data_IF_046956315957
#
_entry.id   IF_046956315957
#
_cell.length_a   1.000
_cell.length_b   1.000
_cell.length_c   1.000
_cell.angle_alpha   90.00
_cell.angle_beta   90.00
_cell.angle_gamma   90.00
#
_symmetry.space_group_name_H-M   'P 1'
#
loop_
_entity.id
_entity.type
_entity.pdbx_description
1 polymer ?
#
# COMPACT_ATOMS: atom_id res chain seq x y z
N UNK A 1 15.22 23.07 47.38
CA UNK A 1 13.97 22.79 46.24
C UNK A 1 15.13 22.57 44.67
N UNK A 2 15.53 21.19 44.22
CA UNK A 2 15.80 21.65 43.12
C UNK A 2 15.82 19.97 42.98
N UNK A 3 15.58 18.66 43.48
CA UNK A 3 15.78 17.35 43.29
C UNK A 3 13.88 16.46 42.83
N UNK A 4 13.72 17.04 41.93
CA UNK A 4 11.99 16.80 41.52
C UNK A 4 12.03 16.82 40.00
N UNK A 5 12.75 16.73 39.05
CA UNK A 5 13.12 16.91 38.05
C UNK A 5 13.91 16.18 36.71
N UNK A 6 14.41 15.22 37.43
CA UNK A 6 14.79 13.98 37.11
C UNK A 6 14.55 12.54 36.46
N UNK A 7 13.13 12.58 36.50
CA UNK A 7 13.04 11.36 36.54
C UNK A 7 11.60 11.46 34.95
N UNK A 8 11.60 12.49 34.02
CA UNK A 8 10.43 12.76 33.12
C UNK A 8 11.47 12.21 32.24
N UNK A 9 12.50 11.60 31.59
CA UNK A 9 13.04 11.24 30.41
C UNK A 9 12.80 9.86 30.16
N UNK A 10 12.69 9.27 31.14
CA UNK A 10 12.41 7.07 30.88
C UNK A 10 11.58 6.73 30.00
N UNK A 11 10.14 7.31 29.80
CA UNK A 11 8.66 7.43 29.29
C UNK A 11 8.75 7.20 27.62
N UNK A 12 9.69 8.07 26.98
CA UNK A 12 9.83 8.38 25.69
C UNK A 12 10.61 7.36 24.79
N UNK A 13 10.89 5.82 25.01
CA UNK A 13 12.08 4.75 24.24
C UNK A 13 10.46 3.74 24.23
N UNK A 14 9.21 3.58 24.67
CA UNK A 14 8.06 2.60 24.07
C UNK A 14 7.31 2.55 22.83
N UNK A 15 8.57 2.56 21.46
CA UNK A 15 7.81 2.14 20.53
C UNK A 15 7.30 1.03 20.51
N UNK A 16 6.16 0.94 21.26
CA UNK A 16 5.46 -0.66 21.15
C UNK A 16 5.16 -0.99 19.77
N UNK A 17 5.74 -2.43 19.84
CA UNK A 17 4.95 -3.13 18.80
C UNK A 17 3.39 -3.37 19.91
N UNK A 18 2.61 -2.44 18.67
CA UNK A 18 1.20 -2.33 19.73
C UNK A 18 0.49 -4.14 18.97
N UNK A 19 -0.24 -4.76 20.25
CA UNK A 19 -0.27 -6.14 19.75
C UNK A 19 -1.36 -5.96 18.80
N UNK A 20 -1.64 -6.92 17.78
CA UNK A 20 -2.40 -6.70 16.51
C UNK A 20 -4.25 -7.11 17.35
N UNK A 21 -4.15 -7.84 18.01
CA UNK A 21 -5.32 -8.14 18.68
C UNK A 21 -5.68 -7.12 19.49
N UNK A 22 -5.05 -6.34 20.29
CA UNK A 22 -5.28 -5.12 21.12
C UNK A 22 -5.87 -4.16 20.24
N UNK A 23 -5.40 -4.03 19.46
CA UNK A 23 -5.73 -3.45 18.20
C UNK A 23 -7.02 -3.40 17.63
N UNK A 24 -7.24 -4.65 17.03
CA UNK A 24 -8.60 -5.04 16.68
C UNK A 24 -9.97 -5.25 17.21
N UNK A 25 -9.41 -4.97 18.97
CA UNK A 25 -10.21 -4.88 20.33
C UNK A 25 -10.92 -3.48 20.70
N UNK A 26 -10.08 -2.34 19.97
CA UNK A 26 -10.48 -1.00 20.68
C UNK A 26 -11.72 -0.61 20.46
N UNK A 27 -12.04 0.21 21.34
CA UNK A 27 -13.44 0.73 20.91
C UNK A 27 -13.66 1.14 19.64
N UNK A 28 -12.92 1.93 18.97
CA UNK A 28 -12.85 2.78 17.98
C UNK A 28 -12.75 1.69 16.75
N UNK A 29 -12.27 0.08 17.16
CA UNK A 29 -12.31 -0.73 16.03
C UNK A 29 -13.46 -1.43 15.70
N UNK A 30 -14.25 -1.47 17.54
CA UNK A 30 -15.61 -1.90 17.84
C UNK A 30 -16.75 -0.99 16.83
N UNK A 31 -16.41 0.14 16.92
CA UNK A 31 -17.28 1.27 16.14
C UNK A 31 -18.15 1.04 14.71
N UNK A 32 -17.31 0.62 14.16
CA UNK A 32 -17.49 -0.25 12.54
C UNK A 32 -16.96 -0.82 12.02
N UNK A 33 -17.43 -1.51 10.90
CA UNK A 33 -16.38 -1.85 9.87
C UNK A 33 -15.39 -1.30 9.47
N UNK A 34 -15.67 -0.18 9.15
CA UNK A 34 -14.92 1.07 8.13
C UNK A 34 -13.47 1.24 9.38
N UNK A 35 -13.88 1.35 10.78
CA UNK A 35 -12.75 1.08 11.78
C UNK A 35 -12.11 0.36 11.65
N UNK A 36 -12.44 -1.18 12.27
CA UNK A 36 -12.00 -2.26 12.61
C UNK A 36 -11.02 -2.72 11.10
N UNK A 37 -11.17 -2.43 9.99
CA UNK A 37 -9.92 -2.81 9.07
C UNK A 37 -9.04 -1.77 8.99
N UNK A 38 -9.26 -0.33 9.36
CA UNK A 38 -8.07 0.42 9.63
C UNK A 38 -7.39 0.18 10.27
N UNK A 39 -7.12 -0.43 11.41
CA UNK A 39 -6.54 -0.52 12.98
C UNK A 39 -5.28 -1.36 12.09
N UNK A 40 -5.43 -2.72 11.66
CA UNK A 40 -4.45 -3.31 11.60
C UNK A 40 -4.85 -4.87 10.08
N UNK A 41 -3.68 -4.51 9.71
CA UNK A 41 -4.09 -5.80 8.58
C UNK A 41 -4.25 -6.88 8.90
N UNK A 42 -4.48 -7.61 9.82
CA UNK A 42 -5.06 -8.36 10.34
C UNK A 42 -6.48 -8.49 11.02
N UNK A 43 -6.55 -7.69 10.97
CA UNK A 43 -8.03 -7.09 11.65
C UNK A 43 -9.47 -7.82 10.67
N UNK A 44 -10.49 -8.42 11.29
CA UNK A 44 -11.29 -8.55 10.34
C UNK A 44 -12.46 -8.36 11.59
N UNK A 45 -13.45 -8.21 10.93
CA UNK A 45 -15.31 -7.96 11.14
C UNK A 45 -16.46 -8.63 10.61
N UNK A 46 -16.95 -9.04 11.76
CA UNK A 46 -18.11 -10.07 11.92
C UNK A 46 -19.45 -9.50 11.35
N UNK A 47 -19.76 -9.72 10.02
CA UNK A 47 -21.23 -9.24 9.42
C UNK A 47 -22.45 -9.88 9.63
N UNK A 48 -22.57 -10.79 10.55
CA UNK A 48 -23.47 -11.51 10.60
C UNK A 48 -24.15 -10.77 11.64
N UNK A 49 -25.67 -10.66 11.07
CA UNK A 49 -26.58 -9.42 11.96
C UNK A 49 -27.56 -10.22 12.74
N UNK A 50 -27.09 -11.49 13.52
CA UNK A 50 -27.85 -12.25 14.40
C UNK A 50 -26.36 -12.67 15.39
N UNK A 51 -25.44 -11.90 15.20
CA UNK A 51 -24.33 -12.39 16.19
C UNK A 51 -24.56 -11.95 17.73
N UNK A 52 -24.46 -12.92 18.81
CA UNK A 52 -25.06 -12.16 20.03
C UNK A 52 -23.07 -11.72 20.85
N UNK A 53 -22.44 -12.20 20.04
CA UNK A 53 -20.93 -11.67 20.10
C UNK A 53 -21.17 -10.05 20.68
N UNK A 54 -20.75 -9.22 21.85
CA UNK A 54 -20.28 -7.83 21.63
C UNK A 54 -19.05 -7.46 20.69
N UNK A 55 -18.17 -8.02 20.25
CA UNK A 55 -16.94 -8.03 19.66
C UNK A 55 -16.98 -8.36 18.39
N UNK A 56 -17.18 -7.73 17.33
CA UNK A 56 -17.70 -7.60 15.77
C UNK A 56 -16.06 -7.96 15.49
N UNK A 57 -15.11 -7.18 15.96
CA UNK A 57 -13.44 -6.72 15.36
C UNK A 57 -13.07 -7.65 16.20
N UNK A 58 -11.86 -8.21 15.51
CA UNK A 58 -11.34 -9.18 16.00
C UNK A 58 -10.05 -9.64 14.57
N UNK A 59 -8.70 -10.39 15.27
CA UNK A 59 -8.11 -10.91 14.46
C UNK A 59 -8.69 -11.26 13.52
N UNK A 60 -8.28 -12.19 12.07
CA UNK A 60 -8.74 -12.62 11.19
C UNK A 60 -8.63 -14.69 12.12
N UNK A 61 -7.92 -14.66 12.69
CA UNK A 61 -7.53 -16.21 13.07
C UNK A 61 -8.09 -16.35 13.96
N UNK A 62 -8.80 -15.49 15.02
CA UNK A 62 -9.58 -15.52 15.97
C UNK A 62 -10.58 -15.90 15.68
N UNK A 63 -11.44 -15.53 14.55
CA UNK A 63 -12.81 -16.21 14.04
C UNK A 63 -12.94 -17.60 14.20
N UNK A 64 -13.86 -18.27 14.68
CA UNK A 64 -14.14 -19.49 15.05
C UNK A 64 -15.70 -19.79 14.83
N UNK A 65 -16.11 -20.99 14.45
CA UNK A 65 -17.40 -21.32 13.47
C UNK A 65 -18.48 -21.14 14.55
N UNK A 66 -18.52 -21.19 15.85
CA UNK A 66 -19.26 -20.60 17.33
C UNK A 66 -19.44 -18.93 17.30
N UNK A 67 -18.32 -18.45 16.87
CA UNK A 67 -18.16 -16.85 17.36
C UNK A 67 -18.63 -16.37 16.08
N UNK A 68 -18.26 -17.06 14.79
CA UNK A 68 -18.78 -16.17 13.53
C UNK A 68 -18.90 -17.02 12.34
N UNK A 69 -19.91 -17.48 11.67
CA UNK A 69 -19.53 -18.62 10.66
C UNK A 69 -18.75 -17.47 9.86
N UNK A 70 -17.65 -18.33 9.17
CA UNK A 70 -16.49 -17.63 8.01
C UNK A 70 -17.33 -16.89 6.87
N UNK A 71 -18.05 -17.20 6.36
CA UNK A 71 -18.71 -16.57 5.23
C UNK A 71 -19.30 -14.87 5.39
N UNK A 72 -19.61 -14.82 6.80
CA UNK A 72 -20.00 -13.84 7.32
C UNK A 72 -18.83 -12.94 7.93
N UNK A 73 -17.42 -14.19 7.71
CA UNK A 73 -16.12 -12.70 8.81
C UNK A 73 -15.46 -12.03 7.39
N UNK A 74 -15.75 -10.65 7.24
CA UNK A 74 -15.26 -9.72 6.25
C UNK A 74 -14.12 -9.42 7.06
N UNK A 75 -12.65 -9.78 5.62
CA UNK A 75 -11.78 -9.34 5.87
C UNK A 75 -10.81 -9.49 4.32
N UNK A 76 -10.92 -7.27 3.93
CA UNK A 76 -10.67 -7.35 2.37
C UNK A 76 -8.94 -7.73 2.18
N UNK A 77 -8.97 -8.49 1.13
CA UNK A 77 -7.62 -9.01 0.88
C UNK A 77 -7.09 -7.75 0.34
N UNK A 78 -5.33 -7.40 0.31
CA UNK A 78 -4.72 -6.46 -0.83
C UNK A 78 -4.55 -7.41 -2.06
N UNK A 79 -5.02 -7.11 -3.33
CA UNK A 79 -4.45 -7.98 -4.68
C UNK A 79 -4.45 -6.91 -5.47
N UNK A 80 -3.47 -7.73 -6.67
CA UNK A 80 -2.90 -7.15 -7.52
C UNK A 80 -3.43 -7.21 -8.73
N UNK A 81 -4.07 -6.78 -10.00
CA UNK A 81 -4.38 -7.00 -10.81
C UNK A 81 -3.91 -6.31 -12.41
N UNK A 82 -3.08 -6.95 -13.25
CA UNK A 82 -2.66 -6.70 -14.49
C UNK A 82 -3.95 -5.81 -15.30
N UNK A 83 -4.51 -4.95 -15.80
CA UNK A 83 -5.16 -4.04 -16.60
C UNK A 83 -5.09 -4.91 -18.24
N UNK A 84 -6.37 -5.16 -19.21
CA UNK A 84 -6.80 -5.68 -19.88
C UNK A 84 -5.29 -5.64 -20.92
N UNK A 85 -5.42 -4.43 -21.01
CA UNK A 85 -4.74 -3.74 -22.29
C UNK A 85 -2.75 -3.63 -21.93
N UNK A 86 -2.64 -4.92 -22.14
CA UNK A 86 -1.17 -5.18 -21.59
C UNK A 86 -0.15 -5.66 -22.80
N UNK A 87 -0.03 -4.98 -23.81
CA UNK A 87 1.20 -4.95 -24.84
C UNK A 87 2.67 -5.55 -24.24
N UNK A 88 2.88 -6.25 -24.97
CA UNK A 88 4.39 -6.74 -24.70
C UNK A 88 5.06 -5.93 -25.18
N UNK A 89 6.33 -5.82 -23.92
CA UNK A 89 7.37 -4.88 -24.58
C UNK A 89 8.07 -5.16 -26.13
N UNK A 90 8.34 -4.15 -26.33
CA UNK A 90 8.66 -3.55 -28.23
C UNK A 90 7.54 -3.72 -29.45
N UNK A 91 6.68 -4.32 -28.54
CA UNK A 91 5.44 -4.01 -29.71
C UNK A 91 5.21 -2.69 -29.78
N UNK A 92 4.80 -2.35 -31.61
CA UNK A 92 3.61 -1.02 -31.53
C UNK A 92 2.93 -0.31 -30.61
N UNK A 93 3.13 0.48 -29.97
CA UNK A 93 2.33 1.33 -28.91
C UNK A 93 1.51 2.33 -30.02
N UNK A 94 0.99 3.51 -29.04
CA UNK A 94 -0.14 4.37 -29.70
C UNK A 94 0.65 4.83 -30.35
N UNK A 95 0.15 5.17 -32.24
CA UNK A 95 0.66 5.98 -33.06
C UNK A 95 2.50 5.56 -33.02
N UNK A 96 3.43 6.26 -33.43
CA UNK A 96 4.78 5.77 -33.74
C UNK A 96 5.46 5.57 -32.01
N UNK A 97 5.20 5.08 -31.30
CA UNK A 97 5.42 4.60 -30.18
C UNK A 97 6.13 2.92 -30.15
N UNK A 98 6.86 2.95 -28.82
CA UNK A 98 7.01 1.44 -28.92
C UNK A 98 7.07 1.30 -27.46
N UNK A 99 6.05 0.14 -27.01
CA UNK A 99 6.23 0.26 -25.22
C UNK A 99 7.29 -0.41 -25.02
N UNK A 100 7.62 0.33 -23.63
CA UNK A 100 8.80 0.12 -23.35
C UNK A 100 8.74 -0.26 -21.47
N UNK A 101 7.59 0.03 -21.05
CA UNK A 101 6.84 -0.70 -19.75
C UNK A 101 6.17 -2.00 -20.15
N UNK A 102 6.07 -2.76 -19.07
CA UNK A 102 5.89 -3.83 -18.99
C UNK A 102 4.69 -4.05 -17.54
N UNK A 103 3.80 -4.60 -16.79
CA UNK A 103 2.71 -3.82 -17.58
C UNK A 103 2.43 -2.52 -17.60
N UNK A 104 1.66 -2.35 -18.34
CA UNK A 104 1.05 -0.67 -19.16
C UNK A 104 0.12 -0.20 -17.91
N UNK A 105 -0.72 -1.21 -17.61
CA UNK A 105 -1.47 -0.66 -16.56
C UNK A 105 -2.08 -1.78 -15.49
N UNK A 106 -1.77 -1.75 -14.04
CA UNK A 106 -1.62 -2.03 -12.85
C UNK A 106 -3.10 -1.19 -11.89
N UNK A 107 -4.25 -2.42 -11.77
CA UNK A 107 -5.21 -2.33 -10.58
C UNK A 107 -5.06 -2.69 -9.43
N UNK A 108 -4.73 -1.85 -8.93
CA UNK A 108 -4.35 -2.28 -6.66
C UNK A 108 -5.54 -1.97 -6.21
N UNK A 109 -5.94 -2.79 -5.38
CA UNK A 109 -7.01 -2.76 -4.29
C UNK A 109 -6.10 -3.20 -2.74
N UNK A 110 -5.78 -2.71 -2.03
CA UNK A 110 -4.70 -2.60 -0.93
C UNK A 110 -5.42 -2.03 0.22
N UNK A 111 -5.77 -3.08 1.16
CA UNK A 111 -6.02 -3.06 2.99
C UNK A 111 -5.12 -1.78 3.52
N UNK A 112 -5.76 -0.72 4.40
CA UNK A 112 -5.10 0.07 5.04
C UNK A 112 -3.65 -0.56 6.03
N UNK A 113 -2.17 -0.43 5.80
CA UNK A 113 -1.65 -0.91 6.35
C UNK A 113 -0.68 -2.21 5.92
N UNK A 114 -1.38 -2.50 4.34
CA UNK A 114 -0.71 -3.74 3.72
C UNK A 114 0.09 -2.89 3.06
N UNK A 115 1.62 -3.70 2.48
CA UNK A 115 2.60 -3.49 1.45
C UNK A 115 2.13 -4.25 0.43
N UNK A 116 2.35 -3.93 -0.86
CA UNK A 116 2.22 -4.85 -1.78
C UNK A 116 3.41 -4.45 -2.95
N UNK A 117 4.29 -5.42 -3.81
CA UNK A 117 5.43 -4.65 -4.36
C UNK A 117 3.96 -5.01 -6.04
N UNK A 118 4.83 -4.21 -7.05
CA UNK A 118 4.15 -4.76 -8.56
C UNK A 118 5.67 -4.73 -9.22
N UNK A 119 5.95 -6.15 -9.97
CA UNK A 119 6.98 -6.40 -10.63
C UNK A 119 6.32 -5.52 -12.09
N UNK A 120 7.44 -4.56 -12.59
CA UNK A 120 7.28 -4.27 -14.27
C UNK A 120 8.79 -4.51 -14.76
N UNK A 121 8.82 -4.90 -15.98
CA UNK A 121 9.94 -4.62 -16.90
C UNK A 121 10.11 -3.49 -17.64
N UNK A 122 10.79 -2.92 -18.40
CA UNK A 122 11.38 -2.07 -18.69
C UNK A 122 12.49 -1.53 -19.63
N UNK A 123 11.96 -1.26 -20.87
CA UNK A 123 13.28 -1.42 -22.03
C UNK A 123 13.83 -0.15 -22.64
N UNK A 124 14.90 -0.21 -22.11
CA UNK A 124 15.51 0.95 -22.54
C UNK A 124 16.11 1.02 -23.90
N UNK A 125 15.80 2.37 -24.37
CA UNK A 125 15.73 2.42 -26.14
C UNK A 125 16.77 3.62 -25.84
N UNK A 126 18.33 2.90 -26.61
CA UNK A 126 19.08 4.13 -26.64
C UNK A 126 18.34 5.39 -27.30
N UNK A 127 18.89 6.87 -27.06
CA UNK A 127 18.09 8.06 -27.64
C UNK A 127 19.09 7.84 -28.95
N UNK A 128 18.56 8.78 -29.83
CA UNK A 128 18.95 9.07 -31.06
C UNK A 128 20.68 9.66 -30.96
N UNK A 129 21.55 9.66 -31.50
CA UNK A 129 22.73 10.29 -31.22
C UNK A 129 22.81 12.00 -30.76
N UNK A 130 23.25 12.51 -29.45
CA UNK A 130 22.95 13.86 -29.41
C UNK A 130 21.71 13.78 -28.05
N UNK A 131 20.90 12.79 -28.15
CA UNK A 131 20.38 13.39 -26.92
C UNK A 131 20.77 12.42 -25.79
N UNK A 132 20.05 12.48 -24.44
CA UNK A 132 20.49 11.65 -23.09
C UNK A 132 18.83 11.64 -22.75
N UNK A 133 18.73 10.52 -21.95
CA UNK A 133 17.33 10.43 -21.57
C UNK A 133 17.76 10.19 -19.94
N UNK A 134 17.46 10.95 -19.73
CA UNK A 134 17.68 11.93 -18.08
C UNK A 134 16.56 11.34 -17.00
N UNK A 135 15.12 11.18 -17.75
CA UNK A 135 14.28 10.92 -16.79
C UNK A 135 13.10 10.44 -17.16
N UNK A 136 12.58 9.52 -16.63
CA UNK A 136 11.11 8.77 -17.07
C UNK A 136 10.37 9.36 -15.93
N UNK A 137 9.22 9.57 -16.42
CA UNK A 137 8.18 10.09 -15.28
C UNK A 137 6.74 8.49 -15.10
N UNK A 138 6.76 7.81 -14.38
CA UNK A 138 5.54 7.57 -14.14
C UNK A 138 4.46 8.23 -13.98
N UNK A 139 2.89 7.93 -14.77
CA UNK A 139 1.86 8.79 -14.55
C UNK A 139 1.24 7.49 -13.39
N UNK A 140 0.15 8.42 -12.65
CA UNK A 140 -0.29 7.90 -11.49
C UNK A 140 -1.84 7.99 -12.20
N UNK A 141 -2.99 7.59 -11.11
CA UNK A 141 -4.16 7.76 -11.17
C UNK A 141 -4.32 8.55 -10.15
N UNK A 142 -5.44 9.63 -9.94
CA UNK A 142 -5.67 10.32 -9.49
C UNK A 142 -6.06 10.26 -8.02
N UNK A 143 -5.40 9.64 -7.30
CA UNK A 143 -5.00 8.75 -5.91
C UNK A 143 -6.24 9.73 -4.51
N UNK A 144 -5.33 10.92 -4.93
CA UNK A 144 -5.32 11.46 -3.63
C UNK A 144 -6.36 11.87 -3.35
N UNK A 145 -7.32 12.41 -4.29
CA UNK A 145 -8.81 12.33 -4.51
C UNK A 145 -9.49 12.09 -3.47
N UNK A 146 -8.81 10.01 -3.79
CA UNK A 146 -9.68 9.30 -2.32
C UNK A 146 -9.56 9.32 -1.06
N UNK A 147 -8.70 10.21 -0.39
CA UNK A 147 -8.34 10.52 0.76
C UNK A 147 -7.19 9.54 1.38
N UNK A 148 -6.64 8.83 0.31
CA UNK A 148 -5.27 8.08 0.43
C UNK A 148 -4.08 8.86 0.42
N UNK A 149 -3.23 8.32 1.30
CA UNK A 149 -1.62 8.53 1.37
C UNK A 149 -0.78 7.21 0.93
N UNK A 150 -0.61 7.48 -0.34
CA UNK A 150 0.18 6.17 -0.93
C UNK A 150 1.59 6.96 -0.96
N UNK A 151 2.95 6.14 -0.60
CA UNK A 151 4.49 6.43 -0.81
C UNK A 151 4.48 5.13 -1.90
N UNK A 152 5.07 5.90 -2.78
CA UNK A 152 6.12 4.76 -3.81
C UNK A 152 7.38 5.31 -3.57
N UNK A 153 8.10 4.29 -4.08
CA UNK A 153 9.37 4.24 -4.20
C UNK A 153 10.01 2.97 -5.05
N UNK A 154 11.57 3.19 -5.38
CA UNK A 154 12.11 1.99 -6.54
C UNK A 154 13.08 1.44 -5.68
N UNK A 155 12.89 0.20 -5.53
CA UNK A 155 14.62 -0.25 -5.13
C UNK A 155 15.35 -0.67 -6.21
N UNK A 156 16.31 -0.22 -6.36
CA UNK A 156 17.73 -0.32 -7.07
C UNK A 156 18.66 -0.97 -6.57
N UNK A 157 18.77 -2.66 -6.72
CA UNK A 157 19.80 -3.11 -6.18
C UNK A 157 20.50 -2.81 -4.67
N UNK A 158 18.94 -2.52 -3.75
CA UNK A 158 19.21 -2.46 -2.33
C UNK A 158 19.55 -0.80 -2.16
N UNK A 159 19.47 -0.17 -2.87
CA UNK A 159 19.05 1.63 -2.79
C UNK A 159 17.33 1.85 -3.18
N UNK A 160 17.07 2.40 -1.96
CA UNK A 160 15.69 3.34 -2.05
C UNK A 160 15.38 4.42 -2.74
N UNK A 161 14.64 4.67 -3.87
CA UNK A 161 14.39 5.99 -4.24
C UNK A 161 12.76 6.34 -4.09
N UNK A 162 12.60 6.82 -3.35
CA UNK A 162 11.50 7.94 -3.02
C UNK A 162 10.61 8.54 -4.25
N UNK A 163 9.46 7.90 -4.85
CA UNK A 163 8.87 8.95 -6.08
C UNK A 163 7.97 10.00 -5.52
N UNK A 164 8.03 11.00 -5.91
CA UNK A 164 7.42 11.89 -5.91
C UNK A 164 6.33 12.48 -6.80
N UNK A 165 5.26 11.77 -6.70
CA UNK A 165 4.20 12.23 -8.07
C UNK A 165 3.49 13.34 -7.82
N UNK A 166 4.16 14.67 -7.83
CA UNK A 166 3.40 15.81 -8.19
C UNK A 166 2.76 16.33 -9.73
N UNK A 167 1.49 16.69 -9.59
CA UNK A 167 0.79 16.68 -10.42
C UNK A 167 1.21 18.03 -11.28
N UNK A 168 2.09 17.08 -12.61
CA UNK A 168 2.70 18.12 -13.73
C UNK A 168 3.70 18.61 -12.85
N UNK A 169 5.28 18.34 -13.14
CA UNK A 169 6.82 18.19 -12.69
C UNK A 169 7.28 17.51 -13.28
N UNK A 170 8.24 17.07 -14.01
CA UNK A 170 9.69 16.41 -13.94
C UNK A 170 10.27 15.80 -12.93
N UNK A 171 10.46 14.43 -12.90
CA UNK A 171 11.03 13.65 -11.78
C UNK A 171 12.21 13.06 -12.31
N UNK A 172 13.13 13.69 -11.87
CA UNK A 172 14.10 12.83 -12.59
C UNK A 172 14.74 11.54 -11.71
N UNK A 173 14.51 10.98 -12.65
CA UNK A 173 14.77 9.47 -12.20
C UNK A 173 16.19 9.43 -12.44
N UNK A 174 17.47 9.77 -11.52
CA UNK A 174 18.45 9.44 -11.51
C UNK A 174 18.80 8.15 -12.22
N UNK A 175 19.34 7.68 -13.14
CA UNK A 175 20.51 6.50 -13.65
C UNK A 175 20.64 5.86 -12.64
N UNK A 176 19.93 4.59 -11.98
CA UNK A 176 20.39 3.75 -11.60
C UNK A 176 19.37 2.06 -11.95
N UNK A 177 19.56 1.96 -12.64
CA UNK A 177 19.27 0.17 -12.57
C UNK A 177 20.34 -0.22 -13.14
N UNK A 178 21.55 -0.17 -13.93
CA UNK A 178 22.42 -0.88 -14.48
C UNK A 178 23.33 -1.42 -13.31
#
# INVERSE_FOLDING_TARGET
MRLLLLLLPVLYQLGGCQNPAALCGSPEAQASCGQCIKQHPDCAWCRDPHTTHQNRCQLRSAFKADTCNPTYVYSPATEVRIGPHNLPLGSPGSGKSTVQIEPQQVVLRMKPGDTLNVQYKYMHKKPAPGYDVKEFMVQTSEYKKLGLDMKFFVDCNGSVLFLFFSRVLPMSLCWLCY
#
